data_IF_046576460924
#
_entry.id   IF_046576460924
#
_cell.length_a   1.000
_cell.length_b   1.000
_cell.length_c   1.000
_cell.angle_alpha   90.00
_cell.angle_beta   90.00
_cell.angle_gamma   90.00
#
_symmetry.space_group_name_H-M   'P 1'
#
loop_
_entity.id
_entity.type
_entity.pdbx_description
1 polymer ?
#
# COMPACT_ATOMS: atom_id res chain seq x y z
N UNK A 1 12.96 7.89 5.04
CA UNK A 1 13.21 8.54 4.21
C UNK A 1 14.70 9.24 4.30
N UNK A 2 15.18 9.71 3.06
CA UNK A 2 16.27 10.27 3.21
C UNK A 2 15.58 11.58 3.42
N UNK A 3 16.55 12.83 4.22
CA UNK A 3 16.03 13.78 4.64
C UNK A 3 15.52 14.74 3.94
N UNK A 4 14.73 14.17 3.00
CA UNK A 4 14.25 15.52 1.82
C UNK A 4 15.19 16.50 1.50
N UNK A 5 15.86 16.37 1.96
CA UNK A 5 17.04 17.44 1.94
C UNK A 5 17.49 18.34 3.30
N UNK A 6 16.46 17.73 4.19
CA UNK A 6 16.63 18.73 5.58
C UNK A 6 18.26 18.36 6.07
N UNK A 7 18.43 19.79 6.81
CA UNK A 7 19.45 19.48 7.46
C UNK A 7 19.84 18.49 8.80
N UNK A 8 20.92 18.16 8.64
CA UNK A 8 21.05 17.13 9.71
C UNK A 8 20.91 17.89 11.24
N UNK A 9 21.10 18.94 11.16
CA UNK A 9 21.17 20.20 12.87
C UNK A 9 19.33 20.35 12.75
N UNK A 10 18.46 20.43 11.74
CA UNK A 10 17.06 20.98 11.57
C UNK A 10 16.57 19.52 12.22
N UNK A 11 16.84 18.55 12.02
CA UNK A 11 16.45 17.30 12.39
C UNK A 11 16.89 16.75 13.83
N UNK A 12 18.32 16.92 14.52
CA UNK A 12 18.80 17.41 15.49
C UNK A 12 18.13 17.94 16.45
N UNK A 13 17.80 18.78 15.71
CA UNK A 13 17.39 19.73 16.98
C UNK A 13 15.79 19.40 17.16
N UNK A 14 15.05 19.04 16.12
CA UNK A 14 13.67 18.94 16.33
C UNK A 14 13.79 17.35 17.48
N UNK A 15 14.30 16.78 16.96
CA UNK A 15 14.59 15.75 17.91
C UNK A 15 14.82 15.89 19.27
N UNK A 16 15.19 16.66 19.73
CA UNK A 16 15.54 17.39 21.20
C UNK A 16 14.37 17.73 21.61
N UNK A 17 13.97 18.49 20.83
CA UNK A 17 12.31 19.44 21.32
C UNK A 17 10.94 18.48 21.44
N UNK A 18 11.17 16.75 20.74
CA UNK A 18 10.29 16.13 20.74
C UNK A 18 9.57 15.60 22.36
N UNK A 19 8.46 15.39 22.77
CA UNK A 19 8.73 15.01 23.56
C UNK A 19 8.38 13.76 23.90
N UNK A 20 8.59 12.56 25.31
CA UNK A 20 8.73 11.41 25.44
C UNK A 20 7.44 11.34 25.15
N UNK A 21 6.91 10.62 23.50
CA UNK A 21 5.67 9.55 23.72
C UNK A 21 5.79 8.26 24.10
N UNK A 22 4.92 7.57 24.96
CA UNK A 22 4.43 6.44 25.19
C UNK A 22 3.21 5.92 25.21
N UNK A 23 2.04 4.84 25.39
CA UNK A 23 1.53 4.08 24.92
C UNK A 23 0.39 5.37 25.81
N UNK A 24 0.93 5.34 27.02
CA UNK A 24 -0.36 6.59 27.76
C UNK A 24 -0.39 7.82 26.88
N UNK A 25 0.59 7.97 26.17
CA UNK A 25 0.29 9.66 25.22
C UNK A 25 -0.90 9.34 24.58
N UNK A 26 -1.15 8.16 24.18
CA UNK A 26 -2.61 8.15 23.06
C UNK A 26 -3.61 8.34 23.58
N UNK A 27 -3.95 7.54 25.03
CA UNK A 27 -5.14 7.43 25.83
C UNK A 27 -5.31 8.32 26.77
N UNK A 28 -4.45 8.73 27.74
CA UNK A 28 -4.55 10.62 28.46
C UNK A 28 -5.34 11.31 27.97
N UNK A 29 -6.82 12.02 28.24
CA UNK A 29 -7.61 12.59 27.85
C UNK A 29 -6.88 13.96 28.28
N UNK A 30 -6.18 14.35 29.10
CA UNK A 30 -4.95 15.54 29.27
C UNK A 30 -4.05 16.08 28.17
N UNK A 31 -3.56 14.80 27.73
CA UNK A 31 -2.83 15.25 26.59
C UNK A 31 -3.21 15.82 25.64
N UNK A 32 -3.23 16.89 24.93
CA UNK A 32 -3.22 16.82 23.08
C UNK A 32 -3.44 16.29 22.85
N UNK A 33 -4.28 16.13 21.87
CA UNK A 33 -4.81 15.49 20.39
C UNK A 33 -3.24 15.14 19.77
N UNK A 34 -2.82 16.04 19.13
CA UNK A 34 -1.89 16.64 18.37
C UNK A 34 -0.11 16.21 19.98
N UNK A 35 0.70 15.46 19.46
CA UNK A 35 1.06 14.59 20.77
C UNK A 35 2.78 15.58 19.75
N UNK A 36 3.17 16.34 18.74
CA UNK A 36 4.47 16.70 18.03
C UNK A 36 4.21 18.31 18.36
N UNK A 37 5.09 18.91 18.52
CA UNK A 37 5.22 20.35 18.45
C UNK A 37 4.55 20.61 16.48
N UNK A 38 3.72 21.87 16.32
CA UNK A 38 3.07 21.85 15.24
C UNK A 38 2.31 20.71 14.67
N UNK A 39 2.04 19.93 15.17
CA UNK A 39 1.82 18.54 13.90
C UNK A 39 2.46 18.33 12.91
N UNK A 40 3.70 18.28 13.34
CA UNK A 40 5.16 18.12 11.74
C UNK A 40 5.75 16.78 12.50
N UNK A 41 5.66 15.64 12.41
CA UNK A 41 6.58 14.77 13.05
C UNK A 41 8.44 15.11 12.29
N UNK A 42 9.16 16.10 13.39
CA UNK A 42 10.36 15.85 13.25
C UNK A 42 10.34 17.27 11.68
N UNK A 43 9.57 17.83 11.46
CA UNK A 43 9.29 18.88 10.45
C UNK A 43 9.00 18.11 9.06
N UNK A 44 8.83 17.07 9.34
CA UNK A 44 8.87 16.25 7.34
C UNK A 44 7.73 16.67 7.10
N UNK A 45 6.79 17.21 7.89
CA UNK A 45 5.38 17.24 7.24
C UNK A 45 5.00 18.69 7.06
N UNK A 46 5.65 19.60 6.98
CA UNK A 46 5.63 21.08 7.46
C UNK A 46 4.95 21.77 6.08
N UNK A 47 5.05 21.22 4.77
CA UNK A 47 4.72 21.39 3.58
C UNK A 47 2.97 21.33 3.72
N UNK A 48 2.79 20.33 4.47
CA UNK A 48 0.98 20.15 5.14
C UNK A 48 0.34 21.50 5.36
N UNK A 49 -0.41 22.34 5.14
CA UNK A 49 -1.07 23.82 5.78
C UNK A 49 -1.59 22.87 7.17
N UNK A 50 -1.32 23.90 8.03
CA UNK A 50 -1.13 24.11 9.09
C UNK A 50 -2.60 23.81 10.06
N UNK A 51 -3.68 24.31 9.41
CA UNK A 51 -4.98 23.93 10.12
C UNK A 51 -5.34 22.68 8.86
N UNK A 52 -5.07 21.64 8.29
CA UNK A 52 -4.70 20.30 8.12
C UNK A 52 -4.26 19.59 9.35
N UNK A 53 -3.34 20.16 10.21
CA UNK A 53 -1.91 19.17 11.19
C UNK A 53 -2.73 19.38 12.35
N UNK A 54 -2.84 20.64 12.74
CA UNK A 54 -3.12 21.24 14.36
C UNK A 54 -4.95 21.71 14.62
N UNK A 55 -5.38 21.59 15.62
CA UNK A 55 -7.10 22.08 16.09
C UNK A 55 -7.65 20.79 15.85
N UNK A 56 -8.53 20.87 16.43
CA UNK A 56 -10.27 19.73 16.48
C UNK A 56 -10.28 19.78 15.00
N UNK A 57 -10.60 18.38 15.32
CA UNK A 57 -11.37 17.54 14.23
C UNK A 57 -12.80 18.31 13.45
N UNK A 58 -13.09 18.10 12.63
CA UNK A 58 -14.71 19.22 12.08
C UNK A 58 -15.72 18.26 13.06
N UNK A 59 -16.91 18.87 13.01
CA UNK A 59 -18.09 18.28 13.88
C UNK A 59 -18.45 17.22 13.31
N UNK A 60 -18.40 17.09 11.83
CA UNK A 60 -18.45 15.91 10.70
C UNK A 60 -17.83 14.26 11.00
N UNK A 61 -16.40 14.60 11.25
CA UNK A 61 -15.00 14.00 11.01
C UNK A 61 -15.94 12.13 12.10
N UNK A 62 -16.05 12.97 13.17
CA UNK A 62 -16.52 11.80 14.54
C UNK A 62 -17.82 11.32 13.99
N UNK A 63 -18.52 11.65 14.01
CA UNK A 63 -19.66 10.92 13.34
C UNK A 63 -19.91 10.51 12.23
N UNK A 64 -19.01 10.81 11.14
CA UNK A 64 -18.48 9.88 9.80
C UNK A 64 -18.06 8.73 10.08
N UNK A 65 -17.11 8.65 10.94
CA UNK A 65 -16.33 7.65 10.81
C UNK A 65 -16.56 6.71 11.89
N UNK A 66 -18.19 6.66 13.02
CA UNK A 66 -18.72 6.09 13.85
C UNK A 66 -19.72 5.42 12.77
N UNK A 67 -20.14 6.27 11.80
CA UNK A 67 -21.33 5.36 11.13
C UNK A 67 -20.73 4.30 10.15
N UNK A 68 -19.66 4.49 9.31
CA UNK A 68 -18.61 3.67 8.48
C UNK A 68 -18.53 2.31 9.53
N UNK A 69 -18.05 2.40 10.73
CA UNK A 69 -17.41 1.31 11.89
C UNK A 69 -19.10 0.60 11.82
N UNK A 70 -20.23 1.52 12.18
CA UNK A 70 -21.24 0.97 12.25
C UNK A 70 -22.12 0.23 11.31
N UNK A 71 -21.94 0.69 9.87
CA UNK A 71 -22.20 0.00 9.11
C UNK A 71 -21.24 -1.05 8.61
N UNK A 72 -20.13 -1.45 9.18
CA UNK A 72 -19.24 -2.16 8.96
C UNK A 72 -19.73 -3.79 9.79
N UNK A 73 -20.13 -3.15 10.91
CA UNK A 73 -20.13 -4.18 12.17
C UNK A 73 -21.74 -4.74 11.68
N UNK A 74 -22.83 -4.11 11.30
CA UNK A 74 -24.20 -4.55 11.03
C UNK A 74 -24.37 -5.07 8.98
N UNK A 75 -22.89 -5.24 8.67
CA UNK A 75 -23.13 -6.25 7.59
C UNK A 75 -21.63 -7.15 8.04
N UNK A 76 -21.26 -7.21 9.02
CA UNK A 76 -20.54 -9.09 9.27
C UNK A 76 -21.08 -10.12 8.27
N UNK A 77 -20.93 -10.66 7.60
CA UNK A 77 -21.19 -11.44 6.99
C UNK A 77 -21.56 -13.47 8.42
N UNK A 78 -22.21 -13.50 8.21
CA UNK A 78 -22.79 -14.91 9.08
C UNK A 78 -22.06 -16.05 9.14
N UNK A 79 -21.58 -16.64 10.06
CA UNK A 79 -20.81 -17.68 9.99
C UNK A 79 -21.48 -18.82 9.29
N UNK A 80 -22.48 -19.25 9.51
CA UNK A 80 -22.75 -20.15 7.95
C UNK A 80 -22.65 -20.16 6.53
N UNK A 81 -22.45 -18.84 6.34
CA UNK A 81 -22.13 -18.37 4.84
C UNK A 81 -20.20 -18.68 4.69
N UNK A 82 -19.63 -18.93 5.60
CA UNK A 82 -18.42 -19.33 5.29
C UNK A 82 -18.39 -20.36 4.75
N UNK A 83 -18.38 -20.26 3.10
CA UNK A 83 -18.45 -21.53 2.74
C UNK A 83 -16.31 -22.17 2.16
N UNK A 84 -16.14 -22.75 3.86
CA UNK A 84 -14.74 -23.89 3.93
C UNK A 84 -14.43 -24.09 3.02
N UNK A 85 -15.64 -25.20 2.00
CA UNK A 85 -15.21 -26.02 1.15
C UNK A 85 -13.84 -25.66 0.28
N UNK A 86 -13.21 -25.86 0.80
CA UNK A 86 -11.68 -25.86 0.15
C UNK A 86 -12.03 -25.12 -1.67
N UNK A 87 -11.53 -23.96 -1.34
CA UNK A 87 -10.60 -23.44 -2.37
C UNK A 87 -9.63 -23.97 -2.76
N UNK A 88 -9.62 -24.91 -4.05
CA UNK A 88 -8.74 -25.75 -4.52
C UNK A 88 -6.97 -24.80 -4.78
N UNK A 89 -6.12 -25.11 -3.80
CA UNK A 89 -4.55 -24.24 -3.76
C UNK A 89 -4.11 -25.27 -5.03
N UNK A 90 -2.82 -24.60 -5.70
CA UNK A 90 -2.48 -24.90 -6.59
C UNK A 90 -1.53 -26.10 -5.91
N UNK A 91 -1.57 -27.48 -6.50
CA UNK A 91 -0.34 -28.73 -6.14
C UNK A 91 0.65 -28.25 -6.10
N UNK A 92 1.63 -29.10 -5.23
CA UNK A 92 2.80 -28.77 -4.92
C UNK A 92 3.87 -29.25 -6.27
N UNK A 93 4.71 -28.12 -6.94
CA UNK A 93 5.70 -28.28 -7.65
C UNK A 93 5.20 -28.04 -9.33
N UNK A 94 3.91 -27.72 -8.87
CA UNK A 94 3.11 -26.76 -10.38
C UNK A 94 4.01 -25.19 -10.75
N UNK A 95 4.26 -24.96 -12.09
CA UNK A 95 4.10 -23.72 -12.24
C UNK A 95 3.85 -22.29 -11.34
N UNK A 96 2.44 -22.98 -10.75
CA UNK A 96 1.70 -21.69 -9.58
C UNK A 96 2.15 -21.88 -8.26
N UNK A 97 2.89 -22.85 -8.00
CA UNK A 97 3.54 -23.03 -6.89
C UNK A 97 4.92 -22.66 -6.98
N UNK A 98 5.78 -22.33 -8.03
CA UNK A 98 7.13 -22.41 -7.93
C UNK A 98 7.17 -20.77 -8.28
N UNK A 99 5.71 -19.74 -8.97
CA UNK A 99 5.46 -18.40 -8.88
C UNK A 99 5.05 -18.23 -7.55
N UNK A 100 4.39 -19.00 -6.80
CA UNK A 100 4.02 -18.06 -5.39
C UNK A 100 5.76 -18.32 -4.49
N UNK A 101 6.16 -19.14 -4.35
CA UNK A 101 7.33 -19.60 -3.70
C UNK A 101 8.11 -18.34 -4.20
N UNK A 102 8.54 -17.82 -5.42
CA UNK A 102 9.29 -17.19 -5.71
C UNK A 102 9.05 -15.80 -5.62
N UNK A 103 7.57 -15.43 -5.59
CA UNK A 103 7.60 -14.40 -5.73
C UNK A 103 7.63 -13.94 -3.76
N UNK A 104 7.13 -14.59 -3.33
CA UNK A 104 7.19 -14.81 -1.66
C UNK A 104 8.90 -14.53 -1.00
N UNK A 105 9.28 -15.30 -1.52
CA UNK A 105 10.87 -15.11 -1.69
C UNK A 105 11.60 -13.48 -2.06
N UNK A 106 10.70 -13.13 -2.90
CA UNK A 106 11.73 -11.99 -4.10
C UNK A 106 10.71 -10.79 -2.86
N UNK A 107 9.66 -10.82 -2.64
CA UNK A 107 8.88 -9.95 -1.64
C UNK A 107 9.29 -9.45 -0.41
N UNK A 108 10.17 -10.76 0.57
CA UNK A 108 10.32 -10.94 1.43
C UNK A 108 11.43 -9.95 1.87
N UNK A 109 12.85 -10.78 0.39
CA UNK A 109 13.74 -9.66 0.68
C UNK A 109 13.92 -8.83 0.31
N UNK A 110 12.70 -7.91 -0.54
CA UNK A 110 12.59 -6.36 -0.49
C UNK A 110 12.05 -5.85 0.63
N UNK A 111 11.07 -6.65 1.59
CA UNK A 111 10.67 -5.73 2.73
C UNK A 111 11.95 -6.40 4.02
N UNK A 112 12.56 -6.91 4.14
CA UNK A 112 13.65 -6.90 4.21
C UNK A 112 14.69 -5.86 4.17
N UNK A 113 15.19 -5.81 2.95
CA UNK A 113 15.87 -4.74 3.16
C UNK A 113 15.59 -2.95 2.75
N UNK A 114 13.89 -3.19 2.75
CA UNK A 114 13.54 -1.83 3.35
C UNK A 114 13.74 -1.87 5.06
N UNK A 115 13.57 -2.56 6.13
CA UNK A 115 13.30 -2.36 7.14
C UNK A 115 14.89 -2.55 7.67
N UNK A 116 15.88 -2.72 7.01
CA UNK A 116 17.26 -2.41 7.38
C UNK A 116 17.67 -0.86 6.79
N UNK A 117 17.61 -0.63 5.49
CA UNK A 117 17.75 0.63 4.82
C UNK A 117 17.07 1.73 5.43
N UNK A 118 16.00 1.75 5.71
CA UNK A 118 14.92 3.08 5.58
C UNK A 118 14.10 2.56 7.48
N UNK A 119 13.68 4.43 7.28
CA UNK A 119 13.42 4.50 8.64
C UNK A 119 11.95 3.60 9.15
N UNK A 120 12.12 3.09 10.21
CA UNK A 120 11.16 1.79 10.79
C UNK A 120 9.64 2.67 10.42
N UNK A 121 9.18 3.50 10.86
CA UNK A 121 8.13 4.50 9.87
C UNK A 121 7.62 4.07 8.73
N UNK A 122 8.36 3.64 7.78
CA UNK A 122 7.91 3.03 6.30
C UNK A 122 7.63 2.01 6.71
N UNK A 123 7.53 0.95 7.38
CA UNK A 123 6.42 -0.12 7.43
C UNK A 123 5.01 0.16 8.08
N UNK A 124 4.50 1.29 8.27
CA UNK A 124 3.55 1.33 8.60
C UNK A 124 2.90 2.35 7.08
N UNK A 125 3.59 2.68 6.13
CA UNK A 125 2.56 3.15 4.97
C UNK A 125 1.89 2.19 4.65
N UNK A 126 0.54 2.61 3.58
CA UNK A 126 0.02 1.96 3.02
C UNK A 126 0.63 0.88 2.22
N UNK A 127 1.37 1.53 1.25
CA UNK A 127 1.65 0.86 0.15
C UNK A 127 2.50 -0.34 0.60
N UNK A 128 3.35 0.08 1.90
CA UNK A 128 4.08 -1.31 2.49
C UNK A 128 3.65 -2.81 2.92
N UNK A 129 2.11 -1.98 4.21
CA UNK A 129 0.69 -2.91 4.55
C UNK A 129 0.34 -3.15 3.09
N UNK A 130 -0.19 -3.30 2.29
CA UNK A 130 -0.21 -3.57 0.94
C UNK A 130 0.26 -4.85 0.30
N UNK A 131 1.93 -4.49 0.87
CA UNK A 131 2.77 -5.10 -0.08
C UNK A 131 2.95 -6.62 1.37
N UNK A 132 3.05 -6.29 2.25
CA UNK A 132 3.17 -7.29 3.21
C UNK A 132 2.01 -8.09 3.48
N UNK A 133 0.59 -7.84 2.93
CA UNK A 133 -0.32 -8.55 2.81
C UNK A 133 -0.21 -9.71 1.52
N UNK A 134 0.46 -9.10 0.12
CA UNK A 134 0.40 -9.57 -0.77
C UNK A 134 1.70 -10.92 -0.52
N UNK A 135 2.86 -10.96 -0.29
CA UNK A 135 3.90 -11.58 0.49
C UNK A 135 3.08 -12.54 1.14
N UNK A 136 2.58 -12.21 2.51
CA UNK A 136 2.08 -13.05 3.51
C UNK A 136 1.29 -13.69 2.85
N UNK A 137 0.88 -13.73 1.79
CA UNK A 137 -0.68 -14.66 0.82
C UNK A 137 0.27 -15.83 0.12
N UNK A 138 1.55 -15.06 -0.70
CA UNK A 138 2.22 -15.68 -1.71
C UNK A 138 2.48 -16.93 -0.73
N UNK A 139 3.41 -16.82 0.70
CA UNK A 139 3.55 -17.17 1.32
C UNK A 139 2.95 -18.71 1.82
N UNK A 140 1.40 -18.20 2.28
CA UNK A 140 0.76 -18.90 2.89
C UNK A 140 -0.05 -20.41 1.28
N UNK A 141 0.14 -19.18 -0.07
CA UNK A 141 -0.34 -20.17 -1.06
C UNK A 141 0.79 -21.18 -0.92
N UNK A 142 2.07 -21.03 -1.05
CA UNK A 142 3.21 -21.80 -1.18
C UNK A 142 3.24 -22.96 -0.30
N UNK A 143 2.89 -22.58 0.84
CA UNK A 143 2.56 -23.67 1.83
C UNK A 143 1.56 -24.74 2.01
N UNK A 144 0.51 -24.05 1.04
CA UNK A 144 -0.90 -25.06 0.85
C UNK A 144 -1.03 -26.11 0.85
N UNK A 145 -0.24 -26.85 -0.33
CA UNK A 145 -0.43 -28.47 -0.31
C UNK A 145 -0.33 -29.23 0.91
N UNK A 146 0.74 -28.61 1.82
CA UNK A 146 1.01 -29.58 2.89
C UNK A 146 0.64 -28.72 4.24
N UNK A 147 -0.86 -28.20 3.76
CA UNK A 147 -1.34 -27.63 4.89
C UNK A 147 -2.59 -28.90 5.66
N UNK A 148 -3.31 -29.32 6.07
CA UNK A 148 -4.52 -29.85 6.65
C UNK A 148 -5.53 -29.01 5.72
N UNK A 149 -6.61 -29.44 5.55
CA UNK A 149 -7.82 -29.11 5.14
C UNK A 149 -8.65 -28.05 6.28
N UNK A 150 -8.95 -27.43 6.57
CA UNK A 150 -9.30 -26.20 7.55
C UNK A 150 -8.23 -25.70 8.24
N UNK A 151 -6.94 -25.91 7.71
CA UNK A 151 -5.60 -25.17 8.69
C UNK A 151 -5.97 -23.77 8.80
N UNK A 152 -5.81 -23.03 9.68
CA UNK A 152 -5.93 -21.61 10.44
C UNK A 152 -5.31 -20.56 9.17
N UNK A 153 -3.85 -21.21 8.76
CA UNK A 153 -3.17 -20.29 7.69
C UNK A 153 -4.27 -20.28 6.47
N UNK A 154 -5.17 -21.08 6.27
CA UNK A 154 -6.03 -21.53 4.79
C UNK A 154 -6.97 -20.15 5.33
N UNK A 155 -7.23 -20.35 6.35
CA UNK A 155 -8.30 -19.20 6.67
C UNK A 155 -7.79 -17.89 6.53
N UNK A 156 -6.94 -17.40 6.97
CA UNK A 156 -5.94 -16.52 6.43
C UNK A 156 -5.95 -15.69 5.50
N UNK A 157 -5.63 -16.94 4.74
CA UNK A 157 -5.45 -16.54 3.03
C UNK A 157 -6.60 -16.57 2.58
N UNK A 158 -7.79 -16.70 3.20
CA UNK A 158 -9.23 -16.45 2.97
C UNK A 158 -9.70 -15.24 2.91
N UNK A 159 -9.13 -14.79 3.96
CA UNK A 159 -9.68 -13.21 4.46
C UNK A 159 -8.75 -12.68 3.97
N UNK A 160 -7.78 -12.64 3.62
CA UNK A 160 -6.77 -11.71 2.86
C UNK A 160 -6.62 -11.22 1.30
N UNK A 161 -7.71 -11.52 0.71
CA UNK A 161 -7.73 -12.04 -0.48
C UNK A 161 -8.56 -11.33 -1.40
N UNK A 162 -9.49 -10.12 -1.16
CA UNK A 162 -9.74 -9.24 -1.30
C UNK A 162 -8.89 -7.92 -0.90
N UNK A 163 -8.61 -7.87 0.35
CA UNK A 163 -7.67 -6.88 0.95
C UNK A 163 -6.45 -6.75 0.08
N UNK A 164 -5.59 -7.87 -0.25
CA UNK A 164 -4.54 -7.51 -0.92
C UNK A 164 -4.73 -7.24 -2.65
N UNK A 165 -5.61 -7.62 -3.13
CA UNK A 165 -5.57 -7.11 -4.43
C UNK A 165 -6.19 -5.36 -4.46
N UNK A 166 -7.40 -5.37 -3.64
CA UNK A 166 -7.94 -3.86 -3.11
C UNK A 166 -6.81 -3.09 -3.01
N UNK A 167 -5.45 -3.10 -1.96
CA UNK A 167 -4.44 -2.21 -1.26
C UNK A 167 -3.66 -2.53 -2.42
N UNK A 168 -3.30 -2.81 -3.40
CA UNK A 168 -2.67 -3.29 -4.36
C UNK A 168 -3.49 -2.24 -5.87
N UNK A 169 -4.69 -2.21 -5.61
CA UNK A 169 -5.24 -1.50 -6.72
C UNK A 169 -5.15 0.25 -5.98
N UNK A 170 -5.41 0.09 -4.93
CA UNK A 170 -5.35 1.50 -4.50
C UNK A 170 -4.10 1.98 -4.53
N UNK A 171 -2.65 0.87 -4.38
CA UNK A 171 -1.45 2.11 -4.24
C UNK A 171 -1.21 2.11 -6.26
N UNK A 172 -2.04 1.31 -6.68
CA UNK A 172 -1.32 1.32 -8.44
C UNK A 172 -2.29 2.73 -8.99
N UNK A 173 -3.29 2.83 -8.15
CA UNK A 173 -4.14 3.63 -8.77
C UNK A 173 -3.94 5.46 -8.52
N UNK A 174 -3.85 5.70 -7.21
CA UNK A 174 -3.60 6.98 -6.03
C UNK A 174 -2.27 7.13 -6.80
N UNK A 175 -1.17 6.30 -6.55
CA UNK A 175 -0.04 6.67 -6.70
C UNK A 175 0.87 6.62 -8.06
N UNK A 176 0.18 5.95 -9.09
CA UNK A 176 0.82 6.54 -10.23
C UNK A 176 -0.44 7.32 -11.00
N UNK A 177 -1.13 7.48 -10.79
CA UNK A 177 -2.50 8.16 -11.62
C UNK A 177 -3.31 9.46 -11.04
N UNK A 178 -2.71 9.64 -9.80
CA UNK A 178 -3.56 10.89 -9.06
C UNK A 178 -2.07 11.91 -8.18
N UNK A 179 -1.18 10.99 -7.49
CA UNK A 179 -0.33 11.46 -6.36
C UNK A 179 0.81 11.76 -7.64
N UNK A 180 1.46 11.26 -7.96
CA UNK A 180 2.70 11.57 -9.10
C UNK A 180 2.03 12.08 -10.11
N UNK A 181 1.34 12.39 -10.89
CA UNK A 181 1.31 13.35 -12.03
C UNK A 181 0.98 14.76 -11.32
N UNK A 182 0.37 14.89 -9.91
CA UNK A 182 -0.10 16.13 -9.55
C UNK A 182 1.02 16.54 -9.14
N UNK A 183 1.87 15.86 -8.27
CA UNK A 183 3.27 16.05 -7.42
C UNK A 183 4.46 17.08 -8.60
N UNK A 184 4.27 16.06 -9.89
CA UNK A 184 5.11 16.15 -11.00
C UNK A 184 4.81 17.84 -11.83
N UNK A 185 3.97 18.26 -12.20
CA UNK A 185 3.28 18.89 -12.91
C UNK A 185 3.31 20.19 -11.70
N UNK A 186 2.51 20.00 -10.53
CA UNK A 186 1.98 21.38 -10.00
C UNK A 186 3.08 21.23 -8.45
N UNK A 187 4.23 20.85 -8.09
CA UNK A 187 4.70 21.26 -6.99
C UNK A 187 6.07 21.10 -7.34
N UNK A 188 6.35 20.55 -8.36
CA UNK A 188 7.60 20.56 -8.66
C UNK A 188 8.29 21.81 -9.90
N UNK A 189 8.88 23.11 -9.24
CA UNK A 189 9.28 24.41 -10.21
C UNK A 189 9.94 24.03 -10.73
N UNK A 190 11.09 23.15 -10.66
CA UNK A 190 12.55 23.47 -11.49
C UNK A 190 12.46 22.02 -11.85
N UNK A 191 13.40 21.91 -13.11
CA UNK A 191 13.64 20.91 -14.15
C UNK A 191 14.45 20.00 -13.04
N UNK A 192 15.84 20.00 -12.65
CA UNK A 192 16.38 19.48 -11.52
C UNK A 192 15.81 18.69 -10.34
N UNK A 193 14.64 19.37 -9.52
CA UNK A 193 13.52 18.70 -8.91
C UNK A 193 12.68 17.50 -9.19
N UNK A 194 12.39 18.14 -10.94
CA UNK A 194 11.10 17.06 -11.95
C UNK A 194 12.39 15.94 -12.21
N UNK A 195 13.58 15.84 -12.61
CA UNK A 195 13.94 14.82 -12.91
C UNK A 195 14.81 13.88 -11.51
N UNK A 196 15.03 14.83 -10.33
CA UNK A 196 15.17 13.70 -9.32
C UNK A 196 13.98 13.29 -8.71
N UNK A 197 13.06 13.96 -8.60
CA UNK A 197 11.08 12.64 -8.51
C UNK A 197 11.01 11.71 -9.74
N UNK A 198 11.42 11.82 -11.17
CA UNK A 198 11.31 10.97 -12.05
C UNK A 198 12.30 9.70 -11.59
N UNK A 199 13.91 10.24 -11.63
CA UNK A 199 14.77 9.44 -10.51
C UNK A 199 14.05 8.22 -9.54
N UNK A 200 13.61 8.97 -9.01
CA UNK A 200 13.39 8.06 -7.19
C UNK A 200 12.14 7.35 -7.86
N UNK A 201 11.09 7.57 -8.22
CA UNK A 201 9.72 6.81 -9.11
C UNK A 201 9.90 5.85 -9.99
N UNK A 202 10.75 5.94 -10.71
CA UNK A 202 11.91 4.79 -11.42
C UNK A 202 13.09 3.79 -11.38
N UNK A 203 13.15 4.43 -9.86
CA UNK A 203 14.10 3.13 -9.51
C UNK A 203 13.35 2.00 -8.99
N UNK A 204 14.43 1.07 -9.37
CA UNK A 204 13.84 -0.58 -9.48
C UNK A 204 12.55 -0.73 -8.08
N UNK A 205 13.00 -0.80 -6.99
CA UNK A 205 12.03 -0.44 -5.49
C UNK A 205 10.90 -0.24 -5.98
N UNK A 206 10.68 0.95 -6.12
CA UNK A 206 8.98 2.08 -6.15
C UNK A 206 8.46 0.97 -7.89
N UNK A 207 9.52 0.73 -8.41
CA UNK A 207 8.50 0.39 -9.78
C UNK A 207 8.06 -1.39 -9.26
N UNK A 208 8.76 -1.95 -9.05
CA UNK A 208 8.02 -3.26 -7.44
C UNK A 208 6.81 -3.21 -6.79
N UNK A 209 7.24 -1.68 -5.94
CA UNK A 209 6.02 -1.50 -4.93
C UNK A 209 4.81 -0.96 -6.10
N UNK A 210 4.57 -0.07 -6.42
CA UNK A 210 3.64 0.80 -6.93
C UNK A 210 3.05 0.11 -8.33
N UNK A 211 3.96 -0.25 -9.17
CA UNK A 211 3.79 -0.37 -10.55
C UNK A 211 3.33 -2.71 -10.34
N UNK A 212 4.73 -3.27 -10.12
CA UNK A 212 4.27 -4.80 -10.11
C UNK A 212 3.43 -5.12 -9.25
N UNK A 213 3.13 -4.59 -7.75
CA UNK A 213 2.20 -5.05 -7.32
C UNK A 213 1.03 -5.09 -6.98
N UNK A 214 0.51 -4.44 -8.10
CA UNK A 214 -0.85 -5.20 -8.69
C UNK A 214 -0.87 -5.92 -9.42
N UNK A 215 -0.06 -6.38 -10.33
CA UNK A 215 0.45 -7.60 -11.01
C UNK A 215 0.68 -8.56 -9.95
N UNK A 216 1.34 -8.67 -8.79
CA UNK A 216 1.62 -9.78 -7.71
C UNK A 216 0.40 -10.37 -6.85
N UNK A 217 -0.57 -9.16 -6.95
CA UNK A 217 -1.73 -9.36 -6.16
C UNK A 217 -2.62 -10.08 -7.17
N UNK A 218 -2.54 -9.60 -8.40
CA UNK A 218 -3.94 -10.42 -9.31
C UNK A 218 -3.61 -11.57 -9.58
N UNK A 219 -2.18 -11.81 -9.88
CA UNK A 219 -1.93 -13.33 -9.82
C UNK A 219 -1.50 -14.42 -8.21
N UNK A 220 -1.62 -13.39 -7.58
CA UNK A 220 -2.09 -14.17 -6.06
C UNK A 220 -3.68 -14.31 -5.58
N UNK A 221 -4.46 -13.55 -6.44
CA UNK A 221 -5.64 -13.42 -5.58
C UNK A 221 -6.94 -14.04 -6.68
N UNK A 222 -6.29 -14.04 -8.32
CA UNK A 222 -7.32 -14.31 -9.01
C UNK A 222 -6.96 -15.51 -9.99
N UNK A 223 -5.15 -15.90 -9.87
CA UNK A 223 -4.79 -16.64 -10.93
C UNK A 223 -4.28 -17.75 -10.80
N UNK A 224 -3.58 -17.64 -9.18
CA UNK A 224 -2.73 -18.97 -8.80
C UNK A 224 -3.36 -19.07 -7.60
N UNK A 225 -4.38 -18.30 -6.64
CA UNK A 225 -5.02 -18.60 -5.47
C UNK A 225 -5.94 -19.76 -6.10
N UNK A 226 -7.54 -19.68 -5.08
CA UNK A 226 -8.23 -20.06 -4.78
C UNK A 226 -9.09 -20.23 -6.20
N UNK A 227 -8.87 -21.47 -7.22
CA UNK A 227 -9.67 -21.53 -8.21
C UNK A 227 -10.90 -22.66 -7.83
N UNK A 228 -11.60 -22.66 -8.43
CA UNK A 228 -13.02 -23.48 -8.91
C UNK A 228 -12.98 -24.33 -10.28
N UNK A 229 -12.79 -25.13 -9.96
CA UNK A 229 -13.08 -26.08 -11.04
C UNK A 229 -13.98 -26.62 -11.49
N UNK A 230 -14.69 -26.15 -12.82
CA UNK A 230 -15.83 -26.61 -13.24
C UNK A 230 -15.61 -27.46 -13.78
N UNK A 231 -16.98 -28.03 -13.26
CA UNK A 231 -17.60 -29.66 -13.07
C UNK A 231 -17.13 -30.25 -14.49
N UNK A 232 -16.43 -31.45 -14.31
CA UNK A 232 -15.86 -32.59 -15.49
C UNK A 232 -15.15 -31.93 -16.58
N UNK A 233 -14.76 -30.63 -16.79
CA UNK A 233 -14.40 -30.27 -17.61
C UNK A 233 -12.50 -29.61 -17.54
N UNK A 234 -12.52 -29.61 -16.01
CA UNK A 234 -11.15 -29.75 -15.89
C UNK A 234 -10.67 -28.28 -16.06
N UNK A 235 -11.31 -27.51 -16.53
CA UNK A 235 -11.40 -25.68 -16.51
C UNK A 235 -11.61 -25.04 -15.25
N UNK A 236 -9.96 -24.47 -15.08
CA UNK A 236 -10.03 -23.76 -13.85
C UNK A 236 -10.88 -22.13 -14.17
N UNK A 237 -11.76 -21.76 -13.27
CA UNK A 237 -12.14 -20.40 -13.56
C UNK A 237 -11.77 -19.85 -12.37
N UNK A 238 -11.59 -18.75 -12.14
CA UNK A 238 -11.30 -17.44 -11.09
C UNK A 238 -12.91 -17.72 -9.91
N UNK A 239 -12.35 -18.18 -8.92
CA UNK A 239 -13.71 -18.03 -7.75
C UNK A 239 -14.00 -16.21 -7.85
N UNK A 240 -15.49 -16.02 -7.79
CA UNK A 240 -15.36 -14.31 -7.70
C UNK A 240 -15.16 -13.62 -6.44
N UNK A 241 -15.06 -12.86 -6.12
CA UNK A 241 -15.32 -12.16 -4.71
C UNK A 241 -17.18 -11.93 -4.41
N UNK A 242 -17.02 -12.23 -3.22
CA UNK A 242 -18.23 -12.47 -2.41
C UNK A 242 -18.49 -10.92 -1.66
N UNK A 243 -19.88 -11.00 -1.10
CA UNK A 243 -19.88 -9.82 0.24
C UNK A 243 -19.21 -10.05 0.93
N UNK A 244 -18.41 -11.35 1.14
CA UNK A 244 -17.46 -11.56 2.61
C UNK A 244 -16.35 -11.11 2.29
N UNK A 245 -15.90 -10.97 1.00
CA UNK A 245 -14.21 -10.62 0.51
C UNK A 245 -14.43 -9.37 0.41
N UNK A 246 -16.01 -8.46 0.40
CA UNK A 246 -16.01 -6.83 0.41
C UNK A 246 -15.76 -6.31 1.97
N UNK A 247 -16.61 -7.50 2.78
CA UNK A 247 -16.34 -6.92 4.01
C UNK A 247 -15.25 -6.82 4.46
N UNK A 248 -14.08 -7.92 4.49
CA UNK A 248 -12.69 -8.24 4.83
C UNK A 248 -12.20 -6.73 4.03
N UNK A 249 -12.63 -6.47 2.96
CA UNK A 249 -11.45 -5.17 2.16
C UNK A 249 -12.11 -3.97 3.13
N UNK A 250 -13.21 -3.69 2.96
CA UNK A 250 -14.12 -2.55 4.26
C UNK A 250 -13.13 -2.65 5.78
N UNK A 251 -12.99 -3.62 6.25
CA UNK A 251 -12.47 -3.96 7.77
C UNK A 251 -11.10 -3.52 7.60
N UNK A 252 -10.37 -3.74 6.70
CA UNK A 252 -8.92 -4.04 6.00
C UNK A 252 -8.53 -2.18 5.79
N UNK A 253 -9.40 -1.54 4.98
CA UNK A 253 -9.52 -0.28 4.89
C UNK A 253 -9.34 0.71 6.00
N UNK A 254 -10.70 0.80 6.54
CA UNK A 254 -11.54 0.87 7.93
C UNK A 254 -9.97 0.65 8.86
N UNK A 255 -9.22 0.17 8.92
CA UNK A 255 -8.44 -0.76 10.34
C UNK A 255 -7.33 0.61 9.93
N UNK A 256 -6.91 0.37 8.83
CA UNK A 256 -6.01 1.59 8.29
C UNK A 256 -6.42 2.98 8.05
N UNK A 257 -7.16 3.18 8.48
CA UNK A 257 -8.00 4.69 8.56
C UNK A 257 -7.84 4.71 9.69
N UNK A 258 -8.43 3.77 11.00
CA UNK A 258 -8.12 4.33 11.87
C UNK A 258 -6.99 4.35 12.67
N UNK A 259 -6.11 4.27 12.05
CA UNK A 259 -4.31 3.64 12.74
C UNK A 259 -3.86 4.86 12.24
N UNK A 260 -4.49 5.17 10.88
CA UNK A 260 -4.10 6.51 10.33
C UNK A 260 -4.12 7.84 11.23
N UNK A 261 -5.51 7.71 11.58
CA UNK A 261 -6.07 8.88 12.29
C UNK A 261 -5.77 9.49 13.90
N UNK A 262 -5.68 8.07 14.52
CA UNK A 262 -5.83 7.93 15.68
C UNK A 262 -4.25 7.58 15.95
N UNK A 263 -3.40 7.45 15.31
CA UNK A 263 -2.29 7.15 15.71
C UNK A 263 -1.49 8.03 14.85
N UNK A 264 -0.81 7.89 13.49
CA UNK A 264 -0.30 8.50 12.54
C UNK A 264 -0.32 10.35 12.47
N UNK A 265 -2.14 10.72 12.91
CA UNK A 265 -1.98 11.99 12.75
C UNK A 265 -1.64 12.66 14.11
N UNK A 266 -2.23 11.69 14.80
CA UNK A 266 -1.31 12.35 16.59
C UNK A 266 -0.10 12.60 16.34
N UNK A 267 0.70 11.66 16.06
CA UNK A 267 2.16 12.23 15.47
C UNK A 267 2.69 12.80 14.64
N UNK A 268 1.92 13.37 14.40
CA UNK A 268 2.19 14.89 13.14
C UNK A 268 2.45 14.11 11.31
N UNK A 269 2.28 12.62 11.48
CA UNK A 269 2.57 11.89 10.55
C UNK A 269 1.55 12.27 9.25
N UNK A 270 1.44 12.95 8.27
CA UNK A 270 0.45 13.53 7.46
C UNK A 270 0.99 13.05 5.82
N UNK A 271 0.99 11.79 6.26
CA UNK A 271 0.89 11.02 4.56
C UNK A 271 0.20 11.36 3.59
N UNK A 272 -0.88 11.55 3.95
CA UNK A 272 -2.23 11.48 3.19
C UNK A 272 -3.27 13.02 3.93
N UNK A 273 -2.91 13.90 3.29
CA UNK A 273 -3.60 15.64 3.46
C UNK A 273 -4.76 15.41 3.31
N UNK A 274 -5.15 14.67 2.51
CA UNK A 274 -6.96 14.81 1.67
C UNK A 274 -7.71 13.72 2.44
N UNK A 275 -7.19 13.42 3.61
CA UNK A 275 -8.10 12.04 4.56
C UNK A 275 -7.72 12.90 5.85
N UNK A 276 -7.23 14.01 6.46
CA UNK A 276 -7.18 14.88 7.53
C UNK A 276 -8.60 14.83 7.82
N UNK A 277 -8.66 14.53 9.23
CA UNK A 277 -10.33 14.37 9.74
C UNK A 277 -10.69 16.48 10.13
N UNK A 278 -9.49 17.51 10.10
CA UNK A 278 -10.03 18.64 9.72
C UNK A 278 -9.97 19.34 9.00
N UNK A 279 -10.08 18.69 7.70
CA UNK A 279 -10.48 19.28 6.30
C UNK A 279 -12.02 19.31 6.08
N UNK A 280 -12.42 20.54 5.33
CA UNK A 280 -13.69 20.51 5.00
C UNK A 280 -14.43 20.00 4.21
N UNK A 281 -13.36 19.00 3.46
CA UNK A 281 -13.58 18.28 2.79
C UNK A 281 -14.25 16.46 3.02
N UNK A 282 -13.89 16.41 4.68
CA UNK A 282 -13.67 15.34 5.18
C UNK A 282 -14.45 14.06 4.76
N UNK A 283 -16.18 14.60 5.17
CA UNK A 283 -17.01 13.59 4.55
C UNK A 283 -16.73 13.04 3.19
N UNK A 284 -16.69 14.12 2.50
CA UNK A 284 -16.88 13.70 0.31
C UNK A 284 -15.30 12.85 0.28
N UNK A 285 -14.14 13.05 1.28
CA UNK A 285 -12.95 12.15 1.16
C UNK A 285 -12.92 10.45 1.79
N UNK A 286 -13.50 11.07 2.94
CA UNK A 286 -14.03 9.42 3.72
C UNK A 286 -15.06 8.32 2.65
N UNK A 287 -16.19 9.34 2.10
CA UNK A 287 -17.22 8.24 1.42
C UNK A 287 -16.24 7.69 0.59
N UNK A 288 -15.44 8.79 -0.61
CA UNK A 288 -14.82 8.85 -1.47
C UNK A 288 -14.12 7.08 -1.70
N UNK A 289 -13.38 7.29 -0.42
CA UNK A 289 -12.75 5.38 -0.16
C UNK A 289 -13.80 4.53 -0.19
N UNK A 290 -15.05 4.42 0.48
CA UNK A 290 -16.20 3.10 0.39
C UNK A 290 -16.55 3.24 -1.20
N UNK A 291 -16.51 4.23 -1.57
CA UNK A 291 -16.90 3.89 -3.02
C UNK A 291 -15.50 3.33 -3.88
N UNK A 292 -14.60 4.01 -3.62
CA UNK A 292 -13.36 3.09 -4.23
C UNK A 292 -13.59 1.73 -4.05
N UNK A 293 -13.60 1.21 -2.82
CA UNK A 293 -13.34 0.22 -2.35
C UNK A 293 -14.39 -0.96 -3.21
N UNK A 294 -15.85 -0.29 -3.32
CA UNK A 294 -17.18 -0.79 -3.72
C UNK A 294 -16.27 -0.79 -5.16
N UNK A 295 -16.07 0.25 -5.72
CA UNK A 295 -16.12 0.19 -7.09
C UNK A 295 -14.42 -0.82 -7.48
N UNK A 296 -13.58 -1.00 -6.84
CA UNK A 296 -12.69 -2.04 -7.07
C UNK A 296 -13.04 -3.14 -6.68
N UNK A 297 -14.35 -3.39 -5.96
CA UNK A 297 -15.03 -4.71 -6.24
C UNK A 297 -15.42 -5.14 -7.15
N UNK A 298 -16.22 -4.72 -7.66
CA UNK A 298 -17.37 -4.46 -8.99
C UNK A 298 -16.60 -4.69 -9.88
N UNK A 299 -15.34 -3.98 -10.17
CA UNK A 299 -14.39 -3.65 -11.05
C UNK A 299 -13.75 -5.02 -11.46
N UNK A 300 -12.90 -5.72 -10.28
CA UNK A 300 -12.30 -6.93 -10.64
C UNK A 300 -13.11 -7.89 -10.55
N UNK A 301 -14.48 -8.28 -10.14
CA UNK A 301 -15.18 -8.85 -10.58
C UNK A 301 -16.11 -9.06 -12.25
N UNK A 302 -16.32 -7.89 -12.57
CA UNK A 302 -16.56 -7.64 -14.03
C UNK A 302 -15.04 -8.08 -14.82
N UNK A 303 -13.44 -7.93 -14.59
CA UNK A 303 -12.34 -8.27 -15.08
C UNK A 303 -12.66 -9.94 -15.07
N UNK A 304 -12.86 -10.96 -14.31
CA UNK A 304 -12.68 -12.36 -13.85
C UNK A 304 -13.81 -12.52 -14.46
N UNK A 305 -15.06 -12.00 -14.92
CA UNK A 305 -16.33 -12.51 -15.76
C UNK A 305 -15.84 -12.47 -17.46
N UNK A 306 -15.50 -11.40 -17.37
CA UNK A 306 -15.73 -11.00 -18.90
C UNK A 306 -14.11 -10.96 -19.52
N UNK A 307 -12.95 -10.87 -19.02
CA UNK A 307 -11.56 -10.59 -19.40
C UNK A 307 -10.82 -11.59 -18.53
N UNK A 308 -11.03 -12.43 -17.96
CA UNK A 308 -10.54 -13.56 -17.50
C UNK A 308 -9.26 -14.07 -18.86
N UNK A 309 -9.27 -14.28 -19.58
CA UNK A 309 -7.86 -14.23 -20.69
C UNK A 309 -7.21 -13.83 -21.06
N UNK A 310 -7.80 -12.11 -20.47
CA UNK A 310 -6.50 -11.11 -20.66
C UNK A 310 -5.63 -11.23 -19.73
N UNK A 311 -6.46 -12.02 -17.97
CA UNK A 311 -6.01 -12.10 -16.93
C UNK A 311 -5.37 -13.23 -17.06
N UNK A 312 -4.75 -14.31 -18.13
CA UNK A 312 -3.69 -15.27 -18.06
C UNK A 312 -2.60 -15.54 -17.15
N UNK A 313 -1.74 -16.30 -16.79
CA UNK A 313 -0.60 -16.35 -15.80
C UNK A 313 0.12 -16.21 -16.89
N UNK A 314 0.37 -16.89 -18.01
CA UNK A 314 1.94 -16.51 -19.22
C UNK A 314 1.73 -14.86 -19.15
N UNK A 315 0.64 -14.81 -20.00
CA UNK A 315 0.47 -13.13 -19.82
C UNK A 315 0.95 -12.21 -18.87
N UNK A 316 0.63 -12.05 -17.77
CA UNK A 316 0.98 -11.75 -16.63
C UNK A 316 2.79 -11.43 -16.14
N UNK A 317 2.66 -12.81 -16.16
CA UNK A 317 4.25 -13.34 -16.12
C UNK A 317 5.42 -12.27 -16.80
N UNK A 318 4.66 -12.59 -18.49
CA UNK A 318 5.46 -11.78 -19.21
C UNK A 318 5.61 -10.16 -18.91
N UNK A 319 4.43 -9.60 -18.40
CA UNK A 319 4.14 -7.75 -18.26
C UNK A 319 5.08 -8.10 -17.08
N UNK A 320 5.41 -9.02 -15.99
CA UNK A 320 5.70 -8.58 -14.98
C UNK A 320 7.39 -8.82 -15.39
N UNK A 321 7.89 -9.90 -15.91
CA UNK A 321 9.24 -10.22 -16.51
C UNK A 321 9.80 -9.11 -17.36
N UNK A 322 9.09 -8.17 -18.44
CA UNK A 322 9.04 -6.98 -18.41
C UNK A 322 9.35 -5.82 -17.56
N UNK A 323 8.98 -5.53 -16.75
CA UNK A 323 8.80 -4.63 -16.12
C UNK A 323 9.82 -4.61 -15.16
N UNK A 324 10.11 -6.13 -14.36
CA UNK A 324 11.36 -6.46 -13.71
C UNK A 324 12.42 -5.75 -14.85
N UNK A 325 12.68 -6.45 -15.99
CA UNK A 325 13.92 -5.72 -16.74
C UNK A 325 14.19 -4.44 -17.15
N UNK A 326 12.71 -4.09 -17.04
CA UNK A 326 12.96 -2.38 -17.55
C UNK A 326 13.49 -1.94 -16.28
N UNK A 327 12.86 -2.03 -15.11
CA UNK A 327 13.34 -1.72 -13.77
C UNK A 327 15.17 -1.60 -13.83
N UNK A 328 15.65 -2.56 -14.06
CA UNK A 328 17.36 -2.96 -14.35
C UNK A 328 17.44 -2.26 -15.11
N UNK A 329 17.04 -2.21 -16.27
CA UNK A 329 17.92 -1.59 -17.53
C UNK A 329 17.79 -0.12 -16.88
N UNK A 330 16.57 0.28 -16.76
CA UNK A 330 16.49 1.82 -16.63
C UNK A 330 17.63 2.37 -15.35
N UNK A 331 17.68 1.35 -14.51
CA UNK A 331 18.62 1.68 -13.50
C UNK A 331 20.47 1.95 -13.81
N UNK A 332 20.77 0.93 -14.89
CA UNK A 332 22.09 1.08 -15.47
C UNK A 332 22.08 2.10 -16.36
N UNK A 333 20.95 2.62 -17.27
CA UNK A 333 21.10 3.94 -17.93
C UNK A 333 21.08 5.32 -17.42
N UNK A 334 20.33 5.27 -16.33
CA UNK A 334 20.24 6.25 -15.18
C UNK A 334 21.53 6.29 -14.56
N UNK A 335 22.29 5.37 -14.11
CA UNK A 335 23.51 5.37 -13.49
C UNK A 335 24.90 5.45 -14.07
N UNK A 336 24.62 6.31 -15.57
CA UNK A 336 25.70 6.86 -16.38
C UNK A 336 26.26 7.61 -15.20
N UNK A 337 27.14 7.78 -14.89
CA UNK A 337 27.79 8.85 -13.85
C UNK A 337 27.38 9.88 -14.59
N UNK A 338 27.32 10.57 -13.52
CA UNK A 338 27.33 12.71 -14.00
C UNK A 338 28.79 12.67 -13.67
N UNK A 339 29.48 12.34 -14.46
CA UNK A 339 30.89 12.34 -14.65
C UNK A 339 31.09 14.11 -14.76
N UNK A 340 32.04 14.67 -13.85
CA UNK A 340 32.21 16.16 -13.38
C UNK A 340 31.11 16.68 -13.55
N UNK A 341 30.80 17.68 -12.30
CA UNK A 341 30.37 18.67 -11.90
C UNK A 341 31.68 19.45 -12.54
N UNK A 342 31.82 20.71 -13.45
CA UNK A 342 32.95 20.80 -13.51
C UNK A 342 33.63 22.02 -12.65
N UNK A 343 35.38 21.55 -12.65
CA UNK A 343 35.51 22.15 -11.24
C UNK A 343 35.35 23.68 -11.82
N UNK A 344 35.26 24.32 -10.51
CA UNK A 344 34.82 26.03 -10.45
C UNK A 344 36.46 26.49 -10.98
N UNK A 345 36.77 26.68 -12.34
CA UNK A 345 37.74 27.30 -12.95
C UNK A 345 38.02 28.14 -11.74
N UNK A 346 39.16 28.28 -10.75
CA UNK A 346 39.84 28.85 -10.14
C UNK A 346 39.91 30.27 -10.99
N UNK A 347 38.95 31.63 -10.87
CA UNK A 347 39.24 33.17 -11.35
C UNK A 347 40.49 33.41 -10.55
N UNK A 348 41.73 32.97 -11.53
CA UNK A 348 42.99 33.58 -10.85
C UNK A 348 42.64 35.71 -10.93
N UNK A 349 42.62 35.80 -9.70
CA UNK A 349 43.01 37.21 -9.67
C UNK A 349 43.89 37.28 -9.86
N UNK A 350 44.08 38.49 -10.83
CA UNK A 350 45.46 39.04 -11.53
C UNK A 350 45.28 39.98 -10.28
#
# INVERSE_FOLDING_TARGET
MASFGMPKEKIDNAKKNLPKITLSSFIDPRNDWVLVPNGSLLGFFDWVPENLRVGRWKTVAFPTLCGIVVLLYQTIPLEDEYDLQVSTYPSEYTKFWYYNSIAFLLMAYMFFWICRHRSKGVVVTFTILSWIINFTRHGINALAPFLPNQHFLLKINHVLRFPALLGASITFTIWNFVLFPYVYISKLDTEEKKNSFLDFNFKFRLVQQHVCNIIYAILNTMVTGSLVIEDGSGKRLPKLFDEEDLWYGGVYAMGYGLFYTMILDRLGVHLYPVFSPRSNLVLVTWLLIIMLIFGFYKFWNWMMVNHFDILSFERLLVVNLVLILSGITCLKVLVKPITSKPTPKEDKVE
#
